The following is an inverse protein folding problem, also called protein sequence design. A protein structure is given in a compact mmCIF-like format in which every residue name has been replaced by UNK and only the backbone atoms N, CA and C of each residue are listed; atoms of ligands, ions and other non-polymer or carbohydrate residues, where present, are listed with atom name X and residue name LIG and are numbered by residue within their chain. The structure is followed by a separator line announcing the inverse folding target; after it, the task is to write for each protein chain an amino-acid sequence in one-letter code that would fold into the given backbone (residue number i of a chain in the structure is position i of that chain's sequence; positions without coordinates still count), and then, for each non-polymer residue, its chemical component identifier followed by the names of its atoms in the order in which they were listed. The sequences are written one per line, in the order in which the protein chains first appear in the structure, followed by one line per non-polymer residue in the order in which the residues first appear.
data_IF_933145148914
#
_entry.id   IF_933145148914
#
_cell.length_a   1.000
_cell.length_b   1.000
_cell.length_c   1.000
_cell.angle_alpha   90.00
_cell.angle_beta   90.00
_cell.angle_gamma   90.00
#
_symmetry.space_group_name_H-M   'P 1'
#
loop_
_entity.id
_entity.type
_entity.pdbx_description
1 polymer ?
#
# COMPACT_ATOMS: atom_id res chain seq x y z
N UNK A 1 11.55 39.44 8.00
CA UNK A 1 11.98 39.01 6.81
C UNK A 1 10.97 37.71 6.62
N UNK A 2 10.63 36.47 7.11
CA UNK A 2 9.80 35.75 6.96
C UNK A 2 8.48 35.87 7.02
N UNK A 3 8.07 36.93 8.33
CA UNK A 3 7.06 37.22 8.82
C UNK A 3 6.07 38.50 7.72
N UNK A 4 7.37 39.03 6.77
CA UNK A 4 6.45 39.92 5.70
C UNK A 4 6.25 39.12 4.63
N UNK A 5 7.07 38.13 4.50
CA UNK A 5 6.76 37.55 3.17
C UNK A 5 5.78 36.76 3.63
N UNK A 6 5.35 36.26 4.36
CA UNK A 6 4.02 35.21 4.69
C UNK A 6 4.21 33.75 4.35
N UNK A 7 5.65 33.57 4.07
CA UNK A 7 5.85 32.28 3.77
C UNK A 7 7.29 31.78 3.14
N UNK A 8 7.80 30.81 3.93
CA UNK A 8 9.71 30.46 4.12
C UNK A 8 10.02 30.88 2.80
N UNK A 9 9.53 30.65 1.25
CA UNK A 9 10.19 30.83 0.06
C UNK A 9 10.44 32.55 -0.40
N UNK A 10 10.15 33.03 -0.20
CA UNK A 10 10.29 35.20 0.11
C UNK A 10 11.67 34.84 0.33
N UNK A 11 12.42 34.62 1.76
CA UNK A 11 14.17 34.62 1.83
C UNK A 11 14.78 33.46 0.84
N UNK A 12 14.24 32.47 0.54
CA UNK A 12 14.71 31.59 -0.85
C UNK A 12 14.57 32.33 -2.36
N UNK A 13 13.54 33.32 -2.51
CA UNK A 13 13.53 33.86 -3.77
C UNK A 13 14.76 35.01 -3.73
N UNK A 14 14.97 35.55 -2.37
CA UNK A 14 15.52 36.78 -2.74
C UNK A 14 17.23 36.37 -2.67
N UNK A 15 17.58 35.30 -2.23
CA UNK A 15 18.72 34.69 -2.14
C UNK A 15 19.11 34.10 -3.50
N UNK A 16 18.27 33.47 -4.22
CA UNK A 16 18.12 33.07 -5.52
C UNK A 16 18.64 33.99 -6.36
N UNK A 17 17.55 35.42 -6.32
CA UNK A 17 17.35 36.20 -7.42
C UNK A 17 18.90 36.81 -7.22
N UNK A 18 19.56 37.08 -6.21
CA UNK A 18 20.99 37.05 -6.20
C UNK A 18 22.35 36.72 -6.65
N UNK A 19 21.84 35.32 -6.61
CA UNK A 19 23.08 34.67 -7.25
C UNK A 19 22.51 34.53 -8.65
N UNK A 20 21.12 34.78 -9.59
CA UNK A 20 20.82 34.90 -10.96
C UNK A 20 21.57 35.86 -11.66
N UNK A 21 21.57 37.17 -10.43
CA UNK A 21 22.15 38.27 -10.85
C UNK A 21 23.70 38.41 -11.48
N UNK A 22 24.35 37.74 -10.13
CA UNK A 22 25.32 37.59 -10.31
C UNK A 22 25.82 36.49 -12.13
N UNK A 23 25.39 35.29 -11.92
CA UNK A 23 25.43 34.54 -13.40
C UNK A 23 25.44 34.97 -14.44
N UNK A 24 23.86 35.80 -14.62
CA UNK A 24 23.48 36.52 -15.82
C UNK A 24 24.72 37.62 -16.44
N UNK A 25 25.77 38.07 -15.26
CA UNK A 25 26.56 38.74 -15.97
C UNK A 25 27.37 37.70 -16.78
N UNK A 26 27.83 36.81 -16.70
CA UNK A 26 28.94 35.95 -17.65
C UNK A 26 28.18 34.83 -18.49
N UNK A 27 26.62 34.50 -18.38
CA UNK A 27 26.05 33.48 -18.53
C UNK A 27 24.68 34.00 -19.00
N UNK A 28 24.25 35.19 -19.64
CA UNK A 28 22.84 35.94 -20.25
C UNK A 28 22.21 34.60 -19.93
N UNK A 29 22.37 33.65 -20.82
CA UNK A 29 21.02 33.02 -21.65
C UNK A 29 20.96 31.55 -20.34
N UNK A 30 21.69 31.43 -18.91
CA UNK A 30 20.88 30.43 -18.45
C UNK A 30 20.12 30.76 -17.24
N UNK A 31 19.36 29.93 -16.93
CA UNK A 31 18.37 29.78 -16.25
C UNK A 31 18.90 28.99 -14.76
N UNK A 32 18.40 29.89 -13.43
CA UNK A 32 18.61 29.38 -12.39
C UNK A 32 17.22 28.95 -11.99
N UNK A 33 17.46 27.19 -11.31
CA UNK A 33 16.41 26.77 -11.02
C UNK A 33 16.56 26.64 -9.46
N UNK A 34 15.08 26.54 -8.54
CA UNK A 34 14.84 26.31 -7.28
C UNK A 34 13.35 25.98 -7.12
N UNK A 35 13.56 25.31 -5.81
CA UNK A 35 12.07 24.32 -5.37
C UNK A 35 11.42 25.30 -4.83
N UNK A 36 10.08 25.26 -5.19
CA UNK A 36 8.93 25.58 -4.41
C UNK A 36 8.35 23.83 -3.60
N UNK A 37 9.43 23.22 -2.36
CA UNK A 37 8.49 21.84 -2.35
C UNK A 37 8.70 22.25 -0.61
N UNK A 38 7.74 21.28 0.05
CA UNK A 38 7.51 21.35 1.45
C UNK A 38 7.67 22.59 2.50
N UNK A 39 8.29 22.86 2.91
CA UNK A 39 8.51 23.92 3.54
C UNK A 39 8.52 25.44 2.72
N UNK A 40 8.81 25.15 1.47
CA UNK A 40 8.80 26.52 0.50
C UNK A 40 7.96 27.06 -0.36
N UNK A 41 6.80 25.66 -0.22
CA UNK A 41 6.27 25.78 -1.26
C UNK A 41 5.30 26.90 -1.88
N UNK A 42 4.55 28.02 -0.13
CA UNK A 42 3.79 28.45 -0.90
C UNK A 42 4.46 29.52 -1.81
N UNK A 43 3.93 30.22 -2.31
CA UNK A 43 4.03 31.66 -3.11
C UNK A 43 4.33 32.83 -1.99
N UNK A 44 5.29 33.35 -2.05
CA UNK A 44 6.17 34.12 -1.37
C UNK A 44 5.08 35.28 -1.57
N UNK A 45 4.68 36.55 -0.66
CA UNK A 45 3.72 37.56 -0.71
C UNK A 45 4.88 39.11 -1.48
N UNK A 46 5.74 39.44 -1.04
CA UNK A 46 6.41 40.62 -1.77
C UNK A 46 7.70 39.91 -2.90
N UNK A 47 8.33 39.03 -2.69
CA UNK A 47 9.59 38.64 -2.96
C UNK A 47 8.73 38.27 -4.53
N UNK A 48 9.51 38.13 -5.80
CA UNK A 48 9.20 37.87 -6.72
C UNK A 48 10.04 37.01 -7.72
N UNK A 49 10.50 35.76 -8.22
CA UNK A 49 11.57 35.19 -9.44
C UNK A 49 11.60 36.15 -10.18
N UNK A 50 13.73 36.26 -10.56
CA UNK A 50 14.09 37.16 -11.24
C UNK A 50 13.52 36.53 -12.92
N UNK A 51 14.16 37.19 -14.10
CA UNK A 51 13.57 37.17 -15.18
C UNK A 51 14.32 35.38 -15.78
N UNK A 52 15.49 35.56 -14.92
CA UNK A 52 16.12 34.10 -15.19
C UNK A 52 16.42 32.88 -14.05
N UNK A 53 15.28 33.17 -13.33
CA UNK A 53 14.73 32.42 -12.14
C UNK A 53 13.31 31.48 -12.14
N UNK A 54 13.81 29.96 -12.10
CA UNK A 54 12.70 28.93 -12.80
C UNK A 54 12.06 28.58 -11.07
N UNK A 55 11.47 28.43 -10.98
CA UNK A 55 10.36 27.73 -9.88
C UNK A 55 10.16 26.47 -10.16
N UNK A 56 10.19 25.39 -9.80
CA UNK A 56 9.60 24.24 -9.50
C UNK A 56 9.05 23.83 -8.15
N UNK A 57 7.60 22.93 -9.06
CA UNK A 57 6.75 22.77 -7.83
C UNK A 57 6.85 21.15 -7.81
N UNK A 58 6.28 20.45 -6.71
CA UNK A 58 6.25 19.02 -6.93
C UNK A 58 5.08 18.70 -6.42
N UNK A 59 4.60 17.91 -7.18
CA UNK A 59 2.78 17.24 -6.93
C UNK A 59 2.55 16.15 -5.20
N UNK A 60 3.85 15.92 -4.67
CA UNK A 60 4.06 14.85 -4.24
C UNK A 60 2.93 14.56 -3.16
N UNK A 61 2.35 15.81 -2.92
CA UNK A 61 1.04 15.44 -1.99
C UNK A 61 -0.06 15.41 -2.73
N UNK A 62 0.27 15.19 -3.45
CA UNK A 62 -1.59 15.15 -4.62
C UNK A 62 -2.12 13.47 -4.92
N UNK A 63 -3.64 13.60 -5.26
CA UNK A 63 -4.36 12.89 -5.65
C UNK A 63 -3.81 12.38 -7.24
N UNK A 64 -3.45 11.10 -7.59
CA UNK A 64 -3.10 11.02 -9.48
C UNK A 64 -4.34 10.45 -9.82
N UNK A 65 -5.80 10.37 -9.16
CA UNK A 65 -7.12 9.52 -9.84
C UNK A 65 -7.82 11.24 -9.71
N UNK A 66 -7.58 12.05 -9.87
CA UNK A 66 -7.88 13.79 -9.93
C UNK A 66 -7.47 14.51 -10.89
N UNK A 67 -7.55 15.21 -11.83
CA UNK A 67 -7.27 15.89 -12.66
C UNK A 67 -6.38 17.18 -10.96
N UNK A 68 -5.60 17.78 -11.22
CA UNK A 68 -5.15 18.56 -10.41
C UNK A 68 -6.07 19.94 -10.40
N UNK A 69 -6.74 20.44 -11.29
CA UNK A 69 -6.99 21.94 -11.83
C UNK A 69 -8.37 21.70 -11.04
N UNK A 70 -9.28 20.28 -11.03
CA UNK A 70 -10.60 20.35 -10.73
C UNK A 70 -10.80 19.47 -9.34
N UNK A 71 -9.95 18.63 -9.55
CA UNK A 71 -9.59 17.74 -8.41
C UNK A 71 -9.92 18.09 -7.15
N UNK A 72 -11.39 17.42 -6.35
CA UNK A 72 -11.32 18.28 -4.41
C UNK A 72 -9.96 17.86 -3.80
N UNK A 73 -9.25 17.05 -3.82
CA UNK A 73 -8.49 16.43 -3.51
C UNK A 73 -6.89 17.23 -3.57
N UNK A 74 -7.04 17.77 -4.42
CA UNK A 74 -5.82 18.55 -5.08
C UNK A 74 -6.01 20.03 -5.09
N UNK A 75 -7.01 20.62 -4.20
CA UNK A 75 -6.91 21.98 -4.14
C UNK A 75 -6.16 22.88 -3.10
N UNK A 76 -5.37 22.61 -2.61
CA UNK A 76 -4.04 22.95 -2.15
C UNK A 76 -3.11 23.22 -2.92
N UNK A 77 -2.63 22.22 -3.65
CA UNK A 77 -1.81 22.32 -5.08
C UNK A 77 -2.16 22.83 -5.97
N UNK A 78 -3.26 23.41 -6.38
CA UNK A 78 -3.97 24.24 -7.20
C UNK A 78 -3.67 25.76 -6.89
N UNK A 79 -3.91 25.93 -5.37
CA UNK A 79 -3.70 27.06 -5.02
C UNK A 79 -2.33 28.16 -5.01
N UNK A 80 -1.87 27.00 -4.34
CA UNK A 80 -0.31 27.07 -4.60
C UNK A 80 0.02 27.74 -6.06
N UNK A 81 0.10 26.76 -6.96
CA UNK A 81 0.30 26.81 -8.35
C UNK A 81 -0.41 28.10 -9.15
N UNK A 82 -1.44 28.64 -8.76
CA UNK A 82 -2.18 29.83 -9.19
C UNK A 82 -1.25 30.70 -8.58
N UNK A 83 -1.10 30.73 -7.51
CA UNK A 83 -0.31 31.76 -6.61
C UNK A 83 1.54 32.03 -7.42
N UNK A 84 1.49 31.20 -7.34
CA UNK A 84 2.83 30.95 -8.22
C UNK A 84 2.84 31.28 -9.23
N UNK A 85 2.12 30.76 -10.10
CA UNK A 85 1.96 31.04 -11.51
C UNK A 85 1.73 32.85 -11.63
N UNK A 86 1.46 33.46 -10.89
CA UNK A 86 1.00 34.75 -10.50
C UNK A 86 2.24 35.79 -10.31
N UNK A 87 3.23 35.08 -9.86
CA UNK A 87 4.35 36.11 -9.32
C UNK A 87 5.99 35.54 -10.03
N UNK A 88 5.99 34.44 -10.53
CA UNK A 88 6.76 33.76 -11.32
C UNK A 88 6.65 33.55 -13.03
N UNK A 89 7.80 34.39 -13.52
CA UNK A 89 7.79 34.48 -15.28
C UNK A 89 7.36 32.93 -15.90
N UNK A 90 7.80 32.00 -15.18
CA UNK A 90 8.01 30.59 -16.17
C UNK A 90 7.85 29.84 -14.64
N UNK A 91 7.45 28.72 -14.77
CA UNK A 91 7.02 27.50 -14.02
C UNK A 91 8.45 26.45 -14.67
N UNK A 92 8.28 24.95 -13.60
CA UNK A 92 8.46 23.92 -13.92
C UNK A 92 7.95 22.91 -13.07
N UNK A 93 7.51 21.76 -13.55
CA UNK A 93 7.21 20.81 -12.92
C UNK A 93 7.42 19.59 -12.36
N UNK A 94 7.42 18.83 -11.24
CA UNK A 94 7.52 17.63 -11.01
C UNK A 94 6.69 16.96 -10.74
N UNK A 95 6.15 16.23 -11.80
CA UNK A 95 4.57 15.12 -11.40
C UNK A 95 5.40 13.92 -11.20
N UNK A 96 4.34 13.42 -10.30
CA UNK A 96 4.74 11.71 -9.98
C UNK A 96 3.46 11.13 -10.66
N UNK A 97 4.08 10.17 -11.22
CA UNK A 97 3.20 9.31 -12.03
C UNK A 97 3.34 7.41 -11.74
N UNK A 98 3.73 7.00 -10.77
CA UNK A 98 3.91 5.97 -10.03
C UNK A 98 3.48 5.82 -8.94
N UNK A 99 3.49 4.50 -8.07
CA UNK A 99 3.47 4.24 -6.52
C UNK A 99 5.02 3.86 -6.10
N UNK A 100 6.11 4.79 -5.52
CA UNK A 100 7.11 4.78 -5.06
C UNK A 100 7.07 3.42 -3.81
N UNK A 101 5.95 3.47 -3.30
CA UNK A 101 6.19 2.32 -2.03
C UNK A 101 6.07 0.91 -2.16
N UNK A 102 5.69 1.02 -3.52
CA UNK A 102 4.79 -0.67 -4.46
C UNK A 102 4.50 -0.19 -5.78
N UNK A 103 6.07 -0.59 -6.52
CA UNK A 103 5.70 -0.47 -7.90
C UNK A 103 5.05 -1.58 -8.83
N UNK A 104 4.98 -2.74 -8.22
CA UNK A 104 3.81 -3.96 -8.26
C UNK A 104 2.52 -3.68 -7.79
N UNK A 105 1.85 -2.63 -7.75
CA UNK A 105 1.00 -2.64 -7.36
C UNK A 105 0.07 -1.73 -8.58
N UNK A 106 -1.34 -1.86 -8.74
CA UNK A 106 -2.38 -1.16 -10.17
C UNK A 106 -1.94 0.05 -9.47
N UNK A 107 -2.21 1.37 -10.06
CA UNK A 107 -1.64 2.79 -9.95
C UNK A 107 -2.41 3.76 -10.69
N UNK A 108 -3.58 3.71 -10.92
CA UNK A 108 -4.61 4.29 -11.74
C UNK A 108 -4.74 5.52 -11.90
N UNK A 109 -3.87 6.33 -13.15
CA UNK A 109 -3.22 7.84 -12.66
C UNK A 109 -3.48 8.47 -14.34
N UNK A 110 -3.40 7.08 -15.57
CA UNK A 110 -3.52 6.90 -16.82
C UNK A 110 -4.82 8.61 -16.84
N UNK A 111 -6.15 8.66 -16.50
CA UNK A 111 -7.05 9.56 -16.92
C UNK A 111 -6.66 11.19 -16.81
N UNK A 112 -5.74 11.34 -15.71
CA UNK A 112 -5.36 12.58 -15.48
C UNK A 112 -4.28 12.74 -16.06
N UNK A 113 -3.14 12.69 -16.83
CA UNK A 113 -1.81 12.78 -17.46
C UNK A 113 -2.39 14.32 -18.32
N UNK A 114 -3.19 13.85 -19.46
CA UNK A 114 -3.62 14.97 -20.06
C UNK A 114 -4.31 16.44 -19.59
N UNK A 115 -5.49 15.83 -18.45
CA UNK A 115 -5.59 17.44 -17.96
C UNK A 115 -4.99 17.95 -16.81
N UNK A 116 -3.37 17.54 -16.45
CA UNK A 116 -2.38 18.01 -15.63
C UNK A 116 -1.45 18.34 -16.83
N UNK A 117 -0.82 17.85 -17.56
CA UNK A 117 -0.36 18.65 -18.42
C UNK A 117 -0.90 20.14 -18.92
N UNK A 118 -2.06 19.84 -19.61
CA UNK A 118 -2.41 21.13 -20.11
C UNK A 118 -3.06 21.91 -19.08
N UNK A 119 -3.05 21.55 -17.98
CA UNK A 119 -3.38 22.83 -16.48
C UNK A 119 -1.87 23.57 -16.20
N UNK A 120 -0.77 22.45 -16.41
CA UNK A 120 0.31 23.24 -16.19
C UNK A 120 0.74 24.29 -17.12
N UNK A 121 0.55 23.48 -18.42
CA UNK A 121 0.71 25.14 -19.84
C UNK A 121 0.35 26.06 -19.48
N UNK A 122 -1.01 25.85 -19.12
CA UNK A 122 -1.65 27.35 -19.04
C UNK A 122 -1.33 27.93 -17.30
N UNK A 123 -0.55 27.72 -16.46
CA UNK A 123 0.12 28.19 -15.45
C UNK A 123 1.42 28.30 -15.86
N UNK A 124 2.28 28.67 -16.52
CA UNK A 124 3.63 29.35 -17.03
C UNK A 124 4.35 27.76 -17.44
N UNK A 125 3.92 26.52 -17.18
CA UNK A 125 5.15 25.81 -16.92
C UNK A 125 6.05 25.80 -18.37
N UNK A 126 6.84 25.61 -18.70
CA UNK A 126 7.99 25.30 -19.47
C UNK A 126 8.71 24.24 -19.53
N UNK A 127 8.93 23.71 -18.42
CA UNK A 127 9.46 22.30 -18.07
C UNK A 127 8.05 21.12 -17.60
N UNK A 128 8.70 19.89 -17.44
CA UNK A 128 7.74 18.93 -17.26
C UNK A 128 8.63 17.99 -16.53
N UNK A 129 8.59 17.45 -15.53
CA UNK A 129 9.36 16.16 -15.35
C UNK A 129 8.46 15.07 -14.83
N UNK A 130 7.85 14.55 -15.15
CA UNK A 130 7.03 13.04 -14.68
C UNK A 130 7.89 11.79 -14.60
N UNK A 131 7.77 12.12 -13.29
CA UNK A 131 8.79 10.83 -12.07
C UNK A 131 7.82 9.58 -12.38
N UNK A 132 8.54 8.83 -13.27
CA UNK A 132 7.99 7.43 -13.15
C UNK A 132 8.51 6.42 -12.38
N UNK A 133 8.37 5.05 -12.49
CA UNK A 133 9.51 3.80 -12.21
C UNK A 133 10.27 3.35 -13.13
N UNK A 134 11.79 4.07 -12.75
CA UNK A 134 12.80 3.52 -13.54
C UNK A 134 13.75 1.98 -12.87
N UNK A 135 13.10 1.34 -11.90
CA UNK A 135 13.82 0.40 -10.80
C UNK A 135 12.95 -0.46 -11.34
N UNK A 136 11.69 -1.05 -11.45
CA UNK A 136 10.61 -1.88 -11.62
C UNK A 136 10.53 -2.16 -13.49
N UNK A 137 11.06 -3.50 -13.63
CA UNK A 137 10.54 -3.96 -15.18
C UNK A 137 9.24 -3.78 -15.70
N UNK A 138 8.65 -4.47 -14.47
CA UNK A 138 6.32 -5.45 -14.44
C UNK A 138 5.98 -4.08 -13.77
N UNK A 139 6.37 -2.88 -13.58
CA UNK A 139 5.60 -1.90 -13.19
C UNK A 139 3.86 -1.60 -13.70
N UNK A 140 2.98 -0.80 -13.08
CA UNK A 140 1.86 -1.16 -13.67
C UNK A 140 1.82 -0.48 -14.84
N UNK A 141 1.99 -1.01 -15.90
CA UNK A 141 1.99 -0.26 -17.60
C UNK A 141 2.83 0.55 -18.04
N UNK A 142 3.55 0.90 -17.29
CA UNK A 142 4.91 1.40 -17.31
C UNK A 142 5.35 1.88 -19.05
N UNK A 143 5.50 1.29 -19.76
CA UNK A 143 5.67 1.38 -21.41
C UNK A 143 4.26 2.11 -21.83
N UNK A 144 3.05 1.99 -21.73
CA UNK A 144 1.77 2.52 -21.85
C UNK A 144 1.71 3.97 -21.52
N UNK A 145 2.14 3.98 -20.44
CA UNK A 145 2.29 5.46 -19.56
C UNK A 145 3.15 6.41 -19.82
N UNK A 146 5.07 5.79 -20.54
CA UNK A 146 5.60 6.62 -21.10
C UNK A 146 5.00 6.91 -22.86
N UNK A 147 4.49 5.79 -23.35
CA UNK A 147 3.65 6.55 -24.65
C UNK A 147 2.86 7.56 -24.72
N UNK A 148 2.12 7.66 -23.47
CA UNK A 148 1.05 8.58 -23.39
C UNK A 148 1.68 9.88 -22.95
N UNK A 149 2.61 9.78 -21.98
CA UNK A 149 3.40 11.38 -21.99
C UNK A 149 3.93 11.60 -23.01
N UNK A 150 4.82 10.83 -23.02
CA UNK A 150 5.74 11.16 -24.68
C UNK A 150 5.03 12.08 -25.73
N UNK A 151 3.83 11.57 -25.85
CA UNK A 151 3.15 12.47 -26.96
C UNK A 151 2.15 13.26 -26.63
N UNK A 152 1.87 13.46 -25.51
CA UNK A 152 1.31 14.86 -24.49
C UNK A 152 1.92 15.89 -24.17
N UNK A 153 3.40 15.13 -23.60
CA UNK A 153 3.90 16.39 -23.88
C UNK A 153 4.84 17.17 -24.96
N UNK A 154 4.72 16.18 -26.18
CA UNK A 154 5.12 17.35 -27.29
C UNK A 154 4.06 17.97 -27.86
N UNK A 155 2.60 17.39 -27.94
CA UNK A 155 1.52 17.84 -28.00
C UNK A 155 0.56 17.63 -26.88
N UNK A 156 0.39 18.50 -26.01
CA UNK A 156 -0.79 18.25 -25.43
C UNK A 156 -2.39 18.38 -25.57
N UNK A 157 -2.50 18.81 -26.88
CA UNK A 157 -4.18 18.91 -27.62
C UNK A 157 -4.74 17.49 -28.16
N UNK A 158 -3.32 16.72 -28.01
CA UNK A 158 -3.70 15.32 -28.32
C UNK A 158 -5.05 14.48 -27.28
N UNK A 159 -5.75 13.33 -28.33
CA UNK A 159 -6.70 12.74 -27.35
C UNK A 159 -6.20 11.81 -26.44
N UNK A 160 -6.01 11.61 -25.29
CA UNK A 160 -5.27 10.98 -24.56
C UNK A 160 -6.01 9.20 -25.02
N UNK A 161 -6.93 8.87 -25.12
CA UNK A 161 -8.38 7.99 -25.07
C UNK A 161 -7.55 7.34 -26.43
N UNK A 162 -6.70 8.05 -27.60
CA UNK A 162 -6.83 7.66 -28.94
C UNK A 162 -5.50 7.38 -28.55
N UNK A 163 -4.22 7.57 -27.87
CA UNK A 163 -3.01 7.07 -27.73
C UNK A 163 -3.03 6.21 -26.98
N UNK A 164 -3.69 5.99 -26.05
CA UNK A 164 -3.98 4.70 -25.11
C UNK A 164 -4.64 3.39 -26.03
N UNK A 165 -5.43 3.82 -26.87
CA UNK A 165 -5.87 2.99 -28.36
C UNK A 165 -4.88 1.83 -28.81
N UNK A 166 -3.73 3.38 -29.38
CA UNK A 166 -2.96 2.92 -30.42
C UNK A 166 -2.03 1.68 -29.95
N UNK A 167 -1.45 2.20 -28.38
CA UNK A 167 -0.85 1.44 -27.97
C UNK A 167 -0.90 0.12 -27.69
N UNK A 168 -2.25 0.04 -27.05
CA UNK A 168 -2.68 -1.16 -26.14
C UNK A 168 -3.29 -2.21 -28.15
N UNK A 169 -3.65 -1.79 -28.82
CA UNK A 169 -3.42 -2.49 -30.49
C UNK A 169 -2.22 -2.49 -30.91
N UNK A 170 -1.06 -1.91 -30.73
CA UNK A 170 -0.34 -2.07 -31.48
C UNK A 170 0.97 -2.70 -30.34
N UNK A 171 0.74 -3.16 -29.03
CA UNK A 171 1.77 -3.39 -28.68
C UNK A 171 1.15 -5.03 -27.63
N UNK A 172 -0.30 -4.76 -27.49
CA UNK A 172 -0.89 -6.35 -26.97
C UNK A 172 -1.34 -6.74 -28.41
N UNK A 173 -2.03 -6.31 -29.30
CA UNK A 173 -2.20 -7.11 -30.35
C UNK A 173 -4.07 -7.56 -30.21
N UNK A 174 -4.67 -8.61 -30.16
CA UNK A 174 -5.52 -9.27 -29.96
C UNK A 174 -6.17 -8.98 -28.27
N UNK A 175 -5.47 -8.52 -27.78
CA UNK A 175 -5.51 -8.20 -25.92
C UNK A 175 -5.91 -6.81 -25.96
N UNK A 176 -5.41 -5.88 -26.54
CA UNK A 176 -6.05 -4.64 -26.64
C UNK A 176 -6.95 -4.74 -25.87
N UNK A 177 -8.39 -5.23 -26.61
CA UNK A 177 -9.90 -4.70 -25.88
C UNK A 177 -10.33 -5.24 -23.97
N UNK A 178 -9.37 -6.19 -24.16
CA UNK A 178 -9.58 -6.89 -22.10
C UNK A 178 -8.48 -6.13 -21.71
N UNK A 179 -7.85 -5.63 -21.92
CA UNK A 179 -6.62 -4.71 -21.13
C UNK A 179 -7.32 -3.39 -21.08
N UNK A 180 -8.05 -2.69 -22.50
CA UNK A 180 -8.60 -1.44 -21.97
C UNK A 180 -9.58 -1.88 -21.27
N UNK A 181 -10.74 -2.48 -20.78
CA UNK A 181 -11.48 -2.77 -20.43
C UNK A 181 -10.75 -2.85 -18.59
N UNK A 182 -9.82 -3.39 -18.37
CA UNK A 182 -9.12 -3.66 -16.83
C UNK A 182 -8.81 -2.16 -16.57
N UNK A 183 -8.24 -1.36 -17.62
CA UNK A 183 -7.71 -0.43 -17.55
C UNK A 183 -8.56 0.53 -16.80
N UNK A 184 -10.42 0.51 -17.69
CA UNK A 184 -11.32 1.36 -17.19
C UNK A 184 -11.88 0.85 -15.81
N UNK A 185 -11.68 0.00 -15.48
CA UNK A 185 -12.54 -1.04 -14.35
C UNK A 185 -11.58 -0.84 -13.57
N UNK A 186 -9.94 -0.13 -13.25
CA UNK A 186 -9.23 -0.04 -11.93
C UNK A 186 -8.97 1.82 -12.11
N UNK A 187 -9.62 2.05 -12.77
CA UNK A 187 -9.76 3.90 -12.69
C UNK A 187 -11.70 4.24 -12.07
N UNK A 188 -12.31 2.95 -12.89
CA UNK A 188 -13.55 3.44 -12.08
C UNK A 188 -13.77 2.64 -10.28
N UNK A 189 -13.10 2.30 -9.94
CA UNK A 189 -12.88 1.09 -8.75
C UNK A 189 -12.74 2.83 -7.90
N UNK A 190 -11.04 3.24 -8.28
CA UNK A 190 -10.75 4.36 -7.40
C UNK A 190 -11.69 5.67 -7.24
N UNK A 191 -11.98 5.80 -8.09
CA UNK A 191 -13.07 7.01 -8.52
C UNK A 191 -14.10 6.50 -7.69
N UNK A 192 -14.69 5.43 -7.69
CA UNK A 192 -16.06 4.95 -7.04
C UNK A 192 -15.83 4.54 -5.61
N UNK A 193 -14.69 4.83 -5.03
CA UNK A 193 -14.37 4.92 -3.71
C UNK A 193 -13.87 5.95 -2.89
N UNK A 194 -13.59 6.45 -3.90
CA UNK A 194 -13.72 7.99 -3.38
C UNK A 194 -12.34 8.36 -2.20
N UNK A 195 -11.22 7.24 -2.59
CA UNK A 195 -9.96 7.39 -1.49
C UNK A 195 -9.06 8.02 -2.39
N UNK A 196 -7.88 8.00 -1.71
CA UNK A 196 -6.97 9.48 -2.61
C UNK A 196 -5.98 8.60 -3.12
N UNK A 197 -5.35 8.64 -4.06
CA UNK A 197 -4.39 8.07 -5.01
C UNK A 197 -2.77 9.19 -4.80
N UNK A 198 -2.11 8.58 -3.21
CA UNK A 198 -0.96 9.07 -3.19
C UNK A 198 -0.25 8.69 -4.12
N UNK A 199 1.16 9.04 -4.40
CA UNK A 199 2.63 8.57 -5.23
C UNK A 199 3.31 7.13 -3.89
N UNK A 200 2.59 7.11 -2.51
CA UNK A 200 2.99 6.18 -1.67
C UNK A 200 2.00 5.18 -1.06
N UNK A 201 1.35 4.35 -1.61
CA UNK A 201 0.54 3.49 -1.26
C UNK A 201 0.24 2.08 -0.92
N UNK A 202 0.17 1.14 0.67
CA UNK A 202 0.79 0.17 0.78
C UNK A 202 0.32 -0.96 0.31
N UNK A 203 -1.08 -0.83 -0.38
CA UNK A 203 -1.95 -1.77 -0.58
C UNK A 203 -2.95 -1.31 -1.67
N UNK A 204 -4.06 -1.83 -2.38
CA UNK A 204 -5.47 -1.61 -3.03
C UNK A 204 -6.41 -1.80 -2.53
N UNK A 205 -6.65 -1.83 -0.67
CA UNK A 205 -7.70 -2.34 0.65
C UNK A 205 -8.90 -1.02 0.18
N UNK A 206 -8.38 0.24 0.05
CA UNK A 206 -8.68 1.22 0.22
C UNK A 206 -10.09 1.23 -0.79
N UNK A 207 -9.73 0.70 -1.98
CA UNK A 207 -10.19 1.53 -3.62
C UNK A 207 -10.98 0.24 -4.85
N UNK A 208 -10.47 -1.55 -4.19
CA UNK A 208 -10.33 -2.30 -5.48
C UNK A 208 -10.75 -3.54 -4.51
N UNK A 209 -11.87 -3.57 -4.94
CA UNK A 209 -12.44 -4.55 -4.38
C UNK A 209 -12.88 -6.60 -4.42
N UNK A 210 -13.12 -6.98 -3.52
CA UNK A 210 -13.31 -8.65 -3.58
C UNK A 210 -13.43 -8.74 -5.41
N UNK A 211 -15.11 -8.21 -5.70
CA UNK A 211 -15.47 -8.18 -6.99
C UNK A 211 -15.13 -7.94 -8.49
N UNK A 212 -14.01 -6.24 -8.24
CA UNK A 212 -13.13 -5.59 -8.38
C UNK A 212 -11.90 -6.84 -9.17
N UNK A 213 -11.12 -7.37 -8.23
CA UNK A 213 -10.44 -7.96 -8.43
C UNK A 213 -11.18 -9.14 -9.37
N UNK A 214 -11.93 -9.85 -9.10
CA UNK A 214 -12.51 -10.88 -10.06
C UNK A 214 -12.55 -10.32 -10.84
N UNK A 215 -12.85 -9.40 -12.03
CA UNK A 215 -13.17 -9.09 -12.53
C UNK A 215 -11.97 -8.60 -13.71
N UNK A 216 -11.35 -8.31 -12.78
CA UNK A 216 -9.54 -7.89 -13.17
C UNK A 216 -9.18 -9.47 -13.83
N UNK A 217 -8.92 -10.56 -12.93
CA UNK A 217 -8.77 -12.23 -13.39
C UNK A 217 -9.13 -12.25 -14.35
N UNK A 218 -10.92 -12.15 -14.69
CA UNK A 218 -11.83 -12.65 -15.51
C UNK A 218 -11.15 -11.74 -17.24
N UNK A 219 -10.67 -10.46 -17.00
CA UNK A 219 -10.02 -9.66 -18.01
C UNK A 219 -8.68 -10.07 -18.80
N UNK A 220 -8.07 -10.64 -17.61
CA UNK A 220 -6.38 -10.59 -17.72
C UNK A 220 -6.51 -12.30 -18.09
N UNK A 221 -7.32 -13.16 -17.58
CA UNK A 221 -7.66 -14.73 -18.24
C UNK A 221 -7.98 -14.81 -19.78
N UNK A 222 -9.17 -13.66 -20.12
CA UNK A 222 -9.17 -12.74 -21.82
C UNK A 222 -8.33 -12.79 -22.45
N UNK A 223 -7.78 -11.73 -22.06
CA UNK A 223 -6.31 -11.47 -22.86
C UNK A 223 -5.48 -12.37 -22.87
N UNK A 224 -5.23 -13.37 -22.16
CA UNK A 224 -4.12 -14.52 -22.17
C UNK A 224 -4.83 -15.73 -23.31
N UNK A 225 -6.46 -15.64 -23.04
CA UNK A 225 -6.68 -16.38 -24.53
C UNK A 225 -6.63 -16.27 -25.83
N UNK A 226 -6.76 -15.31 -26.12
CA UNK A 226 -6.40 -13.77 -26.96
C UNK A 226 -4.98 -14.09 -27.55
N UNK A 227 -4.00 -14.47 -26.54
CA UNK A 227 -2.67 -14.27 -26.97
C UNK A 227 -2.41 -15.78 -26.96
N UNK A 228 -2.34 -16.70 -26.86
CA UNK A 228 -1.92 -18.20 -26.57
C UNK A 228 -0.87 -18.66 -27.41
N UNK A 229 -1.54 -18.16 -28.93
CA UNK A 229 -0.62 -18.46 -30.11
C UNK A 229 0.82 -17.74 -29.98
N UNK A 230 0.16 -16.87 -29.66
CA UNK A 230 2.08 -16.09 -29.86
C UNK A 230 2.70 -15.42 -28.73
N UNK A 231 3.67 -16.30 -28.83
CA UNK A 231 4.71 -16.21 -27.34
C UNK A 231 5.28 -14.73 -26.69
N UNK A 232 4.99 -14.19 -27.91
CA UNK A 232 5.63 -12.13 -27.25
C UNK A 232 4.42 -11.81 -27.28
N UNK A 233 3.24 -11.58 -27.22
CA UNK A 233 2.28 -11.12 -26.88
C UNK A 233 2.08 -12.09 -25.90
N UNK A 234 2.19 -13.28 -25.57
CA UNK A 234 1.29 -14.11 -24.08
C UNK A 234 2.12 -13.29 -22.86
N UNK A 235 3.29 -13.25 -23.66
CA UNK A 235 4.59 -12.73 -22.50
C UNK A 235 4.46 -11.13 -21.95
N UNK A 236 4.02 -10.44 -23.18
CA UNK A 236 3.62 -9.33 -22.60
C UNK A 236 1.97 -8.95 -21.81
N UNK A 237 1.17 -9.73 -21.93
CA UNK A 237 0.25 -9.75 -21.35
C UNK A 237 0.17 -10.47 -19.81
N UNK A 238 1.22 -11.69 -19.62
CA UNK A 238 1.41 -11.73 -18.59
C UNK A 238 2.46 -11.09 -17.78
N UNK A 239 3.44 -10.37 -18.45
CA UNK A 239 4.02 -9.04 -17.76
C UNK A 239 3.14 -8.09 -17.41
N UNK A 240 2.14 -7.92 -17.88
CA UNK A 240 1.39 -6.98 -17.55
C UNK A 240 0.42 -7.48 -16.12
N UNK A 241 0.13 -8.91 -16.01
CA UNK A 241 -0.71 -9.44 -15.38
C UNK A 241 -0.02 -9.25 -13.75
N UNK A 242 1.40 -9.31 -13.87
CA UNK A 242 2.16 -9.30 -12.38
C UNK A 242 1.68 -8.20 -11.23
N UNK A 243 1.34 -7.28 -11.70
CA UNK A 243 0.77 -6.39 -10.64
C UNK A 243 -0.88 -6.71 -9.82
N UNK A 244 -1.75 -7.46 -10.69
CA UNK A 244 -2.76 -7.77 -10.29
C UNK A 244 -2.88 -9.48 -9.52
N UNK A 245 -1.24 -9.71 -9.87
CA UNK A 245 -1.35 -11.36 -9.00
C UNK A 245 -0.52 -10.83 -7.75
N UNK A 246 0.42 -9.86 -7.56
CA UNK A 246 0.96 -8.66 -6.53
C UNK A 246 -0.43 -8.68 -5.72
N UNK A 247 -1.43 -7.95 -6.18
CA UNK A 247 -2.37 -7.43 -5.19
C UNK A 247 -3.37 -8.43 -4.57
N UNK A 248 -3.41 -10.04 -5.32
CA UNK A 248 -3.93 -10.43 -4.77
C UNK A 248 -3.03 -11.42 -3.71
N UNK A 249 -1.51 -11.55 -3.33
CA UNK A 249 -0.58 -12.20 -3.14
C UNK A 249 -0.77 -11.30 -1.83
N UNK A 250 -0.38 -9.50 -2.27
CA UNK A 250 -1.07 -9.08 -1.03
C UNK A 250 -1.57 -8.75 0.21
N UNK A 251 -3.27 -9.17 -0.48
CA UNK A 251 -4.14 -9.21 0.19
C UNK A 251 -5.11 -10.69 0.86
N UNK A 252 -4.20 -11.22 0.56
CA UNK A 252 -4.95 -12.68 0.24
C UNK A 252 -5.63 -13.27 1.32
N UNK A 253 -5.02 -12.76 2.60
CA UNK A 253 -5.70 -13.55 3.86
C UNK A 253 -7.31 -12.39 3.99
N UNK A 254 -7.14 -11.49 3.74
CA UNK A 254 -8.80 -10.77 3.54
C UNK A 254 -9.21 -11.30 2.94
N UNK A 255 -9.07 -11.30 1.57
CA UNK A 255 -9.83 -11.31 0.50
C UNK A 255 -10.37 -12.80 0.36
N UNK A 256 -9.29 -13.80 0.77
CA UNK A 256 -9.91 -14.94 0.97
C UNK A 256 -10.90 -15.49 1.85
N UNK A 257 -10.86 -14.98 3.17
CA UNK A 257 -11.94 -14.16 4.27
C UNK A 257 -13.36 -14.06 3.68
N UNK A 258 -13.03 -12.49 3.40
CA UNK A 258 -14.19 -11.86 2.79
C UNK A 258 -15.26 -12.73 1.76
N UNK A 259 -14.23 -13.66 0.76
CA UNK A 259 -15.18 -14.44 -0.37
C UNK A 259 -16.10 -15.53 0.68
N UNK A 260 -15.19 -16.02 1.33
CA UNK A 260 -15.86 -17.20 2.14
C UNK A 260 -17.34 -16.83 3.38
N UNK A 261 -16.52 -15.70 3.92
CA UNK A 261 -17.91 -14.72 5.06
C UNK A 261 -19.11 -14.58 4.19
N UNK A 262 -18.95 -13.68 2.79
CA UNK A 262 -19.77 -13.20 2.09
C UNK A 262 -20.50 -13.73 1.15
N UNK A 263 -20.18 -14.99 1.08
CA UNK A 263 -20.47 -16.17 -0.02
C UNK A 263 -19.51 -15.48 -1.40
N UNK A 264 -19.19 -14.78 -1.74
CA UNK A 264 -18.67 -14.13 -3.12
C UNK A 264 -17.92 -15.28 -3.38
N UNK A 265 -17.72 -15.07 -5.08
CA UNK A 265 -16.74 -15.88 -5.83
C UNK A 265 -15.30 -15.18 -5.61
N UNK A 266 -14.15 -16.37 -5.75
CA UNK A 266 -13.11 -16.11 -5.16
C UNK A 266 -12.40 -16.61 -6.47
N UNK A 267 -11.64 -15.85 -7.40
CA UNK A 267 -10.79 -16.15 -8.43
C UNK A 267 -9.38 -15.81 -8.18
N UNK A 268 -9.14 -15.56 -7.15
CA UNK A 268 -7.77 -15.30 -6.33
C UNK A 268 -6.95 -16.94 -6.49
N UNK A 269 -6.18 -17.12 -5.59
CA UNK A 269 -4.97 -18.34 -5.65
C UNK A 269 -5.69 -19.51 -4.69
N UNK A 270 -6.23 -20.47 -5.33
CA UNK A 270 -6.29 -21.32 -4.23
C UNK A 270 -5.65 -22.39 -3.89
N UNK A 271 -4.26 -21.96 -3.98
CA UNK A 271 -3.32 -22.30 -3.23
C UNK A 271 -2.24 -21.18 -3.25
N UNK A 272 -1.81 -20.48 -1.94
CA UNK A 272 -1.41 -19.32 -2.37
C UNK A 272 -0.05 -19.34 -2.00
N UNK A 273 0.33 -20.94 -1.66
CA UNK A 273 1.91 -20.77 -1.86
C UNK A 273 2.34 -20.80 -2.95
N UNK A 274 1.68 -21.97 -3.56
CA UNK A 274 2.11 -22.42 -4.97
C UNK A 274 1.69 -21.25 -6.04
N UNK A 275 1.34 -20.74 -5.70
CA UNK A 275 1.01 -19.08 -6.53
C UNK A 275 2.04 -18.06 -6.21
N UNK A 276 2.47 -17.93 -4.81
CA UNK A 276 3.67 -17.25 -4.16
C UNK A 276 5.10 -17.74 -4.97
N UNK A 277 5.00 -18.50 -5.02
CA UNK A 277 6.61 -19.16 -5.51
C UNK A 277 6.20 -19.00 -7.20
N UNK A 278 5.14 -19.40 -8.09
CA UNK A 278 4.87 -19.18 -9.33
C UNK A 278 5.02 -17.62 -9.67
N UNK A 279 4.77 -16.81 -9.08
CA UNK A 279 4.38 -15.26 -8.33
C UNK A 279 6.58 -14.49 -8.63
N UNK A 280 6.98 -15.40 -7.88
CA UNK A 280 8.34 -15.39 -7.40
C UNK A 280 9.49 -15.66 -8.89
N UNK A 281 9.29 -17.02 -9.67
CA UNK A 281 9.40 -17.11 -10.57
C UNK A 281 9.36 -16.99 -11.87
N UNK A 282 8.08 -16.34 -12.05
CA UNK A 282 7.75 -15.49 -13.53
C UNK A 282 8.65 -13.77 -13.00
N UNK A 283 9.05 -13.10 -11.55
CA UNK A 283 9.36 -12.15 -11.09
C UNK A 283 10.75 -12.04 -11.77
N UNK A 284 11.57 -13.52 -11.27
CA UNK A 284 12.80 -13.62 -11.50
C UNK A 284 13.15 -13.65 -12.92
N UNK A 285 12.24 -14.50 -13.83
CA UNK A 285 12.41 -14.38 -15.05
C UNK A 285 12.38 -12.90 -15.86
N UNK A 286 11.00 -12.29 -15.54
CA UNK A 286 11.25 -10.60 -15.95
C UNK A 286 11.86 -9.88 -15.34
N UNK A 287 13.09 -10.02 -14.67
CA UNK A 287 14.35 -9.76 -14.26
C UNK A 287 13.54 -7.72 -13.72
N UNK A 288 12.57 -7.95 -12.73
CA UNK A 288 11.77 -7.26 -12.18
C UNK A 288 12.37 -6.11 -11.75
N UNK A 289 13.88 -6.27 -11.14
CA UNK A 289 14.61 -5.31 -10.37
C UNK A 289 14.50 -5.11 -8.97
N UNK A 290 13.55 -3.62 -9.07
CA UNK A 290 12.57 -3.24 -7.78
C UNK A 290 11.36 -3.47 -7.55
N UNK A 291 11.27 -3.55 -6.48
CA UNK A 291 9.60 -3.26 -6.47
C UNK A 291 9.31 -2.34 -5.20
N UNK A 292 9.76 -1.60 -4.88
CA UNK A 292 9.94 -0.35 -4.33
C UNK A 292 11.05 0.64 -4.75
N UNK A 293 11.09 2.42 -4.45
CA UNK A 293 11.63 3.13 -4.48
C UNK A 293 13.00 2.77 -3.57
N UNK A 294 14.56 2.33 -4.21
CA UNK A 294 15.43 1.77 -3.23
C UNK A 294 15.18 0.60 -2.53
N UNK A 295 14.46 -0.07 -3.04
CA UNK A 295 14.29 -1.78 -2.42
C UNK A 295 14.94 -2.77 -3.38
N UNK A 296 14.89 -3.39 -3.52
CA UNK A 296 15.10 -4.58 -4.58
C UNK A 296 14.36 -5.93 -4.44
N UNK A 297 13.83 -7.09 -5.41
CA UNK A 297 12.55 -7.68 -4.83
C UNK A 297 12.56 -8.83 -4.65
N UNK A 298 14.58 -9.15 -4.15
CA UNK A 298 14.46 -10.02 -3.45
C UNK A 298 14.06 -9.96 -1.84
N UNK A 299 14.22 -8.66 -1.53
CA UNK A 299 14.08 -8.02 -0.02
C UNK A 299 12.56 -8.19 0.28
N UNK A 300 11.80 -8.69 -0.84
CA UNK A 300 10.60 -8.88 -0.54
C UNK A 300 10.12 -10.11 -0.68
N UNK A 301 10.81 -11.40 -0.97
CA UNK A 301 10.61 -12.94 -0.82
C UNK A 301 10.14 -13.26 0.48
N UNK A 302 10.68 -13.23 1.61
CA UNK A 302 10.38 -13.06 2.66
C UNK A 302 9.19 -12.62 3.67
N UNK A 303 9.26 -11.64 2.87
CA UNK A 303 7.70 -10.71 3.53
C UNK A 303 6.09 -11.85 2.48
N UNK A 304 6.71 -11.84 1.18
CA UNK A 304 5.76 -13.07 0.36
C UNK A 304 5.49 -14.20 0.89
N UNK A 305 6.58 -14.71 1.15
CA UNK A 305 6.10 -16.17 1.50
C UNK A 305 5.28 -16.78 2.95
N UNK A 306 6.16 -15.49 3.59
CA UNK A 306 5.64 -15.45 4.96
C UNK A 306 4.05 -15.26 5.11
N UNK A 307 3.35 -14.76 4.40
CA UNK A 307 2.27 -14.34 3.97
C UNK A 307 1.27 -15.07 3.22
N UNK A 308 1.80 -16.02 2.75
CA UNK A 308 1.26 -17.30 1.74
C UNK A 308 1.60 -18.67 2.26
N UNK A 309 1.65 -18.80 3.74
CA UNK A 309 1.59 -19.84 4.28
C UNK A 309 0.57 -20.77 3.82
N UNK A 310 0.31 -22.22 4.07
CA UNK A 310 -0.49 -23.44 3.98
C UNK A 310 -1.44 -23.04 5.52
N UNK A 311 -2.66 -23.05 5.12
CA UNK A 311 -3.79 -23.13 5.73
C UNK A 311 -3.16 -24.10 6.98
N UNK A 312 -3.28 -23.46 8.71
CA UNK A 312 -3.68 -24.63 9.45
C UNK A 312 -4.83 -25.38 9.55
N UNK A 313 -4.67 -26.56 10.19
CA UNK A 313 -5.81 -27.01 10.81
C UNK A 313 -6.87 -26.59 11.57
N UNK A 314 -8.08 -26.19 11.74
CA UNK A 314 -9.14 -25.29 12.19
C UNK A 314 -9.18 -25.68 13.72
N UNK A 315 -9.52 -24.93 14.65
CA UNK A 315 -9.44 -24.99 16.21
C UNK A 315 -10.52 -25.81 16.68
N UNK A 316 -9.77 -26.63 17.58
CA UNK A 316 -10.89 -27.57 18.19
C UNK A 316 -12.37 -27.21 18.48
N UNK A 317 -12.27 -26.37 18.77
CA UNK A 317 -13.69 -24.95 19.36
C UNK A 317 -14.56 -25.03 17.89
N UNK A 318 -13.82 -25.13 16.66
CA UNK A 318 -14.82 -24.82 15.74
C UNK A 318 -15.10 -26.16 15.12
N UNK A 319 -14.78 -27.21 15.74
CA UNK A 319 -15.46 -28.78 15.06
C UNK A 319 -16.71 -28.79 14.97
N UNK A 320 -17.19 -29.10 13.60
CA UNK A 320 -18.91 -29.53 13.84
C UNK A 320 -19.25 -28.27 13.15
N UNK A 321 -18.60 -27.14 12.99
CA UNK A 321 -18.93 -24.99 12.39
C UNK A 321 -19.15 -25.26 11.49
N UNK A 322 -20.15 -24.75 10.28
CA UNK A 322 -19.93 -24.63 8.98
C UNK A 322 -18.75 -23.45 9.07
N UNK A 323 -17.82 -23.63 8.11
CA UNK A 323 -16.87 -22.64 7.82
C UNK A 323 -16.91 -21.06 8.19
N UNK A 324 -18.17 -20.65 7.28
CA UNK A 324 -18.64 -18.84 7.52
C UNK A 324 -19.17 -18.60 9.10
N UNK A 325 -19.08 -19.57 9.89
CA UNK A 325 -19.07 -19.29 11.27
C UNK A 325 -17.91 -19.09 12.26
N UNK A 326 -16.62 -19.39 11.44
CA UNK A 326 -15.60 -19.06 12.42
C UNK A 326 -14.10 -18.21 11.16
N UNK A 327 -13.84 -17.88 11.96
CA UNK A 327 -12.42 -17.24 11.63
C UNK A 327 -11.32 -17.49 12.53
N UNK A 328 -9.81 -18.28 11.49
CA UNK A 328 -8.88 -18.16 11.90
C UNK A 328 -7.54 -17.05 11.69
N UNK A 329 -7.12 -16.68 12.83
CA UNK A 329 -6.03 -15.29 12.06
C UNK A 329 -4.97 -16.22 12.78
N UNK A 330 -3.80 -16.39 11.53
CA UNK A 330 -2.56 -16.56 11.88
C UNK A 330 -1.34 -15.59 12.28
N UNK A 331 -0.55 -15.93 12.68
CA UNK A 331 0.97 -15.28 13.07
C UNK A 331 0.76 -14.47 11.95
N UNK A 332 1.21 -14.72 10.95
CA UNK A 332 0.91 -13.72 9.45
C UNK A 332 0.55 -12.45 9.38
N UNK A 333 -0.50 -12.39 9.93
CA UNK A 333 -1.55 -11.43 9.97
C UNK A 333 -1.56 -10.59 11.34
N UNK A 334 -0.64 -10.98 12.31
CA UNK A 334 -0.63 -10.01 13.62
C UNK A 334 0.40 -8.86 13.37
N UNK A 335 0.01 -7.59 13.86
CA UNK A 335 0.61 -6.36 14.03
C UNK A 335 1.80 -6.88 15.10
N UNK A 336 2.54 -6.67 14.28
CA UNK A 336 3.78 -6.57 15.73
C UNK A 336 4.80 -5.31 15.61
N UNK A 337 4.69 -4.78 17.18
CA UNK A 337 5.07 -3.55 17.16
C UNK A 337 6.79 -4.24 17.72
N UNK A 338 7.57 -3.16 16.98
CA UNK A 338 8.95 -3.04 17.31
C UNK A 338 9.85 -4.28 16.98
N UNK A 339 9.49 -4.90 15.70
CA UNK A 339 10.13 -6.19 15.43
C UNK A 339 11.39 -6.48 15.90
N UNK A 340 11.68 -7.80 16.22
CA UNK A 340 12.66 -8.19 16.69
C UNK A 340 13.45 -8.02 17.91
N UNK A 341 12.62 -6.71 18.32
CA UNK A 341 13.18 -6.31 19.54
C UNK A 341 11.62 -6.42 20.83
N UNK A 342 10.57 -6.47 20.78
CA UNK A 342 9.24 -6.61 21.62
C UNK A 342 8.88 -7.75 20.87
N UNK A 343 8.95 -8.20 19.82
CA UNK A 343 7.93 -9.35 19.36
C UNK A 343 9.08 -9.85 17.83
N UNK A 344 9.16 -11.34 17.69
CA UNK A 344 9.24 -11.74 16.44
C UNK A 344 8.60 -12.76 15.95
N UNK A 345 8.42 -12.92 14.46
CA UNK A 345 7.69 -14.58 14.52
C UNK A 345 8.92 -15.88 14.56
N UNK A 346 8.74 -16.95 14.78
CA UNK A 346 9.63 -17.61 15.17
C UNK A 346 9.27 -19.39 14.43
N UNK A 347 10.10 -19.70 14.22
CA UNK A 347 9.55 -21.17 13.90
C UNK A 347 9.00 -22.02 15.20
N UNK A 348 7.94 -22.84 15.16
CA UNK A 348 7.52 -23.28 16.43
C UNK A 348 6.64 -24.78 16.02
N UNK A 349 7.23 -25.77 16.03
CA UNK A 349 6.62 -26.68 15.59
C UNK A 349 5.46 -27.38 16.76
N UNK A 350 5.48 -26.47 17.40
CA UNK A 350 3.99 -27.14 18.59
C UNK A 350 2.96 -26.15 18.06
N UNK A 351 3.19 -25.05 17.52
CA UNK A 351 1.84 -24.03 16.19
C UNK A 351 1.52 -24.69 15.25
N UNK A 352 0.24 -24.17 14.92
CA UNK A 352 -0.58 -24.97 13.98
C UNK A 352 0.01 -24.89 12.92
N UNK A 353 0.15 -23.62 12.15
CA UNK A 353 1.01 -23.62 10.84
C UNK A 353 2.69 -23.60 10.95
N UNK A 354 3.18 -24.06 12.07
CA UNK A 354 4.48 -23.92 12.20
C UNK A 354 5.08 -23.07 12.85
N UNK A 355 4.38 -21.79 12.85
CA UNK A 355 4.95 -20.42 12.94
C UNK A 355 4.50 -20.24 14.48
N UNK A 356 5.07 -18.97 15.44
CA UNK A 356 4.09 -18.04 16.38
C UNK A 356 5.03 -16.65 16.23
N UNK A 357 3.91 -15.81 16.74
CA UNK A 357 4.32 -14.61 17.33
C UNK A 357 5.07 -15.08 19.04
N UNK A 358 6.95 -14.52 19.20
CA UNK A 358 7.02 -15.00 20.27
C UNK A 358 7.48 -13.40 20.93
N UNK A 359 7.35 -13.28 22.02
CA UNK A 359 7.62 -12.16 22.72
C UNK A 359 8.87 -12.19 23.89
N UNK A 360 9.88 -12.08 24.05
CA UNK A 360 10.49 -12.14 25.43
C UNK A 360 9.80 -11.60 26.46
N UNK A 361 10.11 -12.06 27.52
CA UNK A 361 9.47 -11.70 29.06
C UNK A 361 10.07 -10.38 29.36
N UNK A 362 10.62 -9.52 29.10
CA UNK A 362 11.35 -8.46 29.67
C UNK A 362 11.18 -6.93 29.46
N UNK A 363 9.46 -6.88 28.62
CA UNK A 363 9.05 -6.14 28.56
C UNK A 363 7.66 -5.67 29.05
N UNK A 364 6.42 -4.92 28.91
CA UNK A 364 5.15 -4.67 29.16
C UNK A 364 4.38 -4.54 28.17
N UNK A 365 4.88 -3.73 26.87
CA UNK A 365 4.49 -3.60 25.85
C UNK A 365 3.22 -4.53 24.81
N UNK A 366 2.17 -4.00 24.74
CA UNK A 366 1.16 -5.05 23.34
C UNK A 366 1.56 -5.09 22.22
N UNK A 367 2.71 -5.54 22.39
CA UNK A 367 3.83 -5.95 21.11
C UNK A 367 3.22 -6.85 20.08
N UNK A 368 2.25 -7.70 20.29
CA UNK A 368 1.30 -8.55 19.08
C UNK A 368 -0.05 -8.16 19.70
N UNK A 369 -0.66 -7.39 18.00
CA UNK A 369 -1.69 -6.99 18.18
C UNK A 369 -2.29 -7.60 16.96
N UNK A 370 -3.57 -7.60 16.81
CA UNK A 370 -4.43 -7.84 15.81
C UNK A 370 -5.76 -6.82 15.69
N UNK A 371 -5.34 -5.95 14.63
CA UNK A 371 -6.68 -4.73 14.33
C UNK A 371 -8.08 -5.76 13.80
N UNK A 372 -9.34 -5.95 14.26
CA UNK A 372 -10.20 -6.46 14.02
C UNK A 372 -10.68 -5.88 12.61
N UNK A 373 -10.72 -6.21 11.84
CA UNK A 373 -11.39 -5.60 10.32
C UNK A 373 -13.00 -5.43 10.48
N UNK A 374 -13.51 -4.45 9.49
CA UNK A 374 -14.55 -4.22 9.41
C UNK A 374 -15.61 -5.46 8.81
N UNK A 375 -15.04 -6.12 8.51
CA UNK A 375 -15.70 -7.38 7.52
C UNK A 375 -15.84 -8.50 8.52
N UNK A 376 -15.02 -8.47 9.55
CA UNK A 376 -15.44 -9.40 11.08
C UNK A 376 -16.27 -8.12 12.31
N UNK A 377 -16.00 -6.89 12.28
CA UNK A 377 -17.26 -5.94 13.30
C UNK A 377 -18.51 -6.42 12.78
N UNK A 378 -18.82 -6.51 11.51
CA UNK A 378 -20.34 -6.50 10.76
C UNK A 378 -20.58 -7.75 10.79
N UNK A 379 -20.35 -9.25 11.06
CA UNK A 379 -20.79 -10.14 11.29
C UNK A 379 -21.29 -10.16 12.91
N UNK A 380 -21.93 -9.25 13.74
CA UNK A 380 -22.11 -9.39 14.97
C UNK A 380 -21.33 -9.42 16.36
N UNK A 381 -22.00 -10.01 17.44
CA UNK A 381 -21.13 -10.39 18.26
C UNK A 381 -19.98 -11.58 18.07
N UNK A 382 -19.37 -11.98 18.59
CA UNK A 382 -18.44 -13.12 18.01
C UNK A 382 -17.27 -13.11 19.44
N UNK A 383 -17.60 -14.34 19.92
CA UNK A 383 -16.42 -15.40 20.90
C UNK A 383 -15.12 -15.31 20.45
N UNK A 384 -14.17 -14.79 20.91
CA UNK A 384 -13.01 -14.10 20.97
C UNK A 384 -12.05 -15.23 21.46
N UNK A 385 -10.67 -16.22 20.88
CA UNK A 385 -10.28 -16.54 21.44
C UNK A 385 -8.38 -16.47 21.03
N UNK A 386 -7.84 -16.93 21.81
CA UNK A 386 -5.97 -16.11 21.70
C UNK A 386 -5.61 -17.71 22.13
N UNK A 387 -4.64 -18.11 21.01
CA UNK A 387 -4.08 -19.50 21.66
C UNK A 387 -3.20 -19.06 21.80
N UNK A 388 -2.26 -19.53 22.80
CA UNK A 388 -0.92 -19.28 23.60
C UNK A 388 -0.07 -20.39 24.22
N UNK A 389 1.07 -19.60 24.11
CA UNK A 389 1.77 -20.62 25.40
C UNK A 389 2.82 -19.66 26.13
N UNK A 390 3.60 -20.38 27.15
CA UNK A 390 4.37 -19.65 28.17
C UNK A 390 5.80 -20.64 28.28
N UNK A 391 6.78 -19.97 28.21
CA UNK A 391 8.31 -20.97 28.29
C UNK A 391 8.61 -19.73 30.13
N UNK A 392 8.70 -20.52 30.73
CA UNK A 392 8.96 -20.36 32.26
C UNK A 392 9.94 -20.89 32.71
N UNK A 393 10.49 -20.09 33.63
CA UNK A 393 12.07 -20.38 35.05
C UNK A 393 11.38 -20.88 35.65
N UNK A 394 10.98 -20.15 36.05
CA UNK A 394 9.60 -21.08 37.30
C UNK A 394 8.66 -21.67 37.00
N UNK A 395 8.39 -22.51 38.94
CA UNK A 395 6.76 -23.16 38.50
C UNK A 395 5.45 -22.44 38.69
N UNK A 396 5.31 -21.30 39.56
CA UNK A 396 4.29 -20.37 39.48
C UNK A 396 4.94 -19.59 39.60
N UNK A 397 3.73 -18.06 39.19
CA UNK A 397 3.36 -16.74 38.92
C UNK A 397 3.01 -16.43 37.92
N UNK A 398 2.92 -15.06 37.77
CA UNK A 398 2.25 -14.10 36.66
C UNK A 398 3.38 -14.25 35.43
N UNK A 399 2.16 -14.92 34.27
CA UNK A 399 2.90 -15.02 32.76
C UNK A 399 2.62 -14.21 32.23
N UNK A 400 1.56 -13.64 31.50
CA UNK A 400 1.20 -12.43 30.65
C UNK A 400 -0.66 -12.09 30.64
N UNK A 401 -0.92 -10.64 29.83
CA UNK A 401 -1.90 -10.21 30.30
C UNK A 401 -2.61 -10.32 28.41
N UNK A 402 -3.48 -10.48 28.78
CA UNK A 402 -3.96 -10.14 26.96
C UNK A 402 -5.68 -9.48 27.03
N UNK A 403 -6.04 -9.27 25.53
CA UNK A 403 -7.52 -7.93 26.00
C UNK A 403 -7.79 -7.91 24.67
N UNK A 404 -9.16 -7.56 25.39
CA UNK A 404 -9.41 -6.32 23.64
C UNK A 404 -9.80 -5.17 23.78
N UNK A 405 -8.65 -4.34 23.09
CA UNK A 405 -8.95 -2.92 23.35
C UNK A 405 -10.03 -2.32 22.14
N UNK A 406 -10.66 -1.23 22.96
CA UNK A 406 -12.09 -0.43 21.65
C UNK A 406 -11.68 0.79 21.86
N UNK A 407 -11.31 1.99 20.72
CA UNK A 407 -11.32 3.63 21.29
C UNK A 407 -12.98 3.70 21.70
N UNK A 408 -12.55 4.68 22.82
CA UNK A 408 -13.43 5.42 23.63
C UNK A 408 -13.68 4.65 24.54
N UNK A 409 -13.41 3.43 24.80
CA UNK A 409 -13.46 2.46 26.38
C UNK A 409 -12.68 2.30 26.88
N UNK A 410 -12.61 2.92 28.31
CA UNK A 410 -11.26 3.16 29.54
C UNK A 410 -10.81 1.87 30.07
N UNK A 411 -11.81 1.27 30.04
CA UNK A 411 -11.29 -0.64 30.36
C UNK A 411 -11.27 -1.80 29.53
N UNK A 412 -11.53 -1.21 27.88
CA UNK A 412 -11.29 -2.41 27.14
C UNK A 412 -12.60 -3.26 27.28
N UNK A 413 -13.01 -4.09 26.29
CA UNK A 413 -13.82 -4.54 26.27
C UNK A 413 -13.69 -6.21 26.64
N UNK A 414 -12.68 -6.76 27.34
CA UNK A 414 -12.26 -7.77 28.10
C UNK A 414 -10.64 -7.95 28.24
N UNK A 415 -10.40 -8.01 29.10
CA UNK A 415 -9.12 -8.80 29.57
C UNK A 415 -8.95 -9.72 30.78
N UNK A 416 -7.80 -10.35 30.78
CA UNK A 416 -7.47 -11.90 31.45
C UNK A 416 -6.00 -11.37 31.70
N UNK A 417 -5.76 -11.83 33.00
CA UNK A 417 -4.52 -12.20 33.40
C UNK A 417 -4.20 -13.62 33.41
N UNK A 418 -3.15 -14.10 33.05
CA UNK A 418 -2.87 -16.02 32.25
C UNK A 418 -1.36 -16.06 33.51
N UNK A 419 -1.79 -17.57 34.24
CA UNK A 419 -0.39 -17.41 35.25
C UNK A 419 0.29 -18.46 34.26
N UNK A 420 1.64 -18.32 35.15
CA UNK A 420 2.52 -19.71 34.55
C UNK A 420 2.11 -21.15 34.41
N UNK A 421 1.10 -21.46 35.91
CA UNK A 421 0.75 -22.77 36.12
C UNK A 421 -0.48 -22.84 34.84
N UNK A 422 -0.56 -22.26 34.14
CA UNK A 422 -2.09 -22.01 33.01
C UNK A 422 -1.54 -22.04 31.64
N UNK A 423 -0.09 -21.82 31.62
CA UNK A 423 0.29 -21.81 30.69
C UNK A 423 1.41 -22.18 30.03
N UNK A 424 2.66 -22.64 30.54
CA UNK A 424 3.85 -23.14 30.55
C UNK A 424 4.12 -24.32 31.13
N UNK A 425 3.14 -25.03 30.40
CA UNK A 425 3.10 -27.18 30.89
C UNK A 425 4.00 -27.25 29.15
N UNK A 426 3.95 -26.71 27.96
CA UNK A 426 4.91 -26.97 27.42
C UNK A 426 4.00 -26.81 25.67
N UNK A 427 2.68 -27.01 26.21
CA UNK A 427 1.61 -27.16 24.72
C UNK A 427 0.76 -25.92 25.07
N UNK A 428 0.10 -25.54 23.48
CA UNK A 428 -0.29 -24.08 23.03
C UNK A 428 -1.93 -24.27 23.94
N UNK A 429 -2.53 -23.48 24.78
CA UNK A 429 -3.79 -22.93 25.47
C UNK A 429 -4.63 -22.31 24.59
N UNK A 430 -5.70 -22.39 24.57
CA UNK A 430 -6.79 -21.50 23.96
C UNK A 430 -7.38 -20.92 25.10
N UNK A 431 -6.98 -19.16 24.94
CA UNK A 431 -7.70 -18.42 26.12
C UNK A 431 -8.93 -17.87 25.64
N UNK A 432 -10.30 -17.72 26.45
CA UNK A 432 -11.28 -17.84 25.73
C UNK A 432 -11.76 -15.94 25.89
N UNK A 433 -11.78 -15.21 25.26
CA UNK A 433 -11.98 -13.36 25.87
C UNK A 433 -13.45 -13.01 25.95
N UNK A 434 -14.38 -14.17 25.94
CA UNK A 434 -15.50 -13.83 25.64
C UNK A 434 -16.30 -13.68 24.18
N UNK A 435 -17.40 -13.07 24.19
CA UNK A 435 -18.48 -12.99 23.32
C UNK A 435 -18.49 -10.99 23.57
N UNK A 436 -18.06 -10.44 22.40
CA UNK A 436 -18.05 -9.35 21.95
C UNK A 436 -18.28 -9.06 20.59
N UNK A 437 -18.87 -7.37 21.37
CA UNK A 437 -19.02 -6.69 19.62
C UNK A 437 -18.02 -5.66 19.40
N UNK A 438 -17.39 -5.88 17.99
CA UNK A 438 -16.16 -5.11 18.04
C UNK A 438 -16.23 -3.64 16.96
N UNK A 439 -16.29 -2.56 17.79
CA UNK A 439 -16.39 -1.10 17.18
C UNK A 439 -15.34 -0.66 16.10
N UNK A 440 -15.73 0.14 15.46
CA UNK A 440 -14.33 0.19 14.17
C UNK A 440 -13.28 0.74 15.64
N UNK A 441 -12.04 -0.03 15.24
CA UNK A 441 -10.29 0.64 15.64
C UNK A 441 -10.42 -0.18 16.73
N UNK A 442 -11.34 -1.39 16.96
CA UNK A 442 -10.88 -2.61 18.02
C UNK A 442 -10.19 -3.27 17.87
N UNK A 443 -9.20 -3.87 18.52
CA UNK A 443 -8.04 -5.03 18.00
C UNK A 443 -8.57 -5.70 19.32
N UNK A 444 -7.01 -7.18 19.24
CA UNK A 444 -6.64 -7.83 20.04
C UNK A 444 -5.69 -7.64 20.69
N UNK A 445 -5.27 -7.53 22.00
CA UNK A 445 -3.83 -7.16 21.87
C UNK A 445 -3.25 -8.51 23.21
N UNK A 446 -2.13 -8.57 23.64
CA UNK A 446 -1.63 -9.62 23.80
C UNK A 446 0.17 -8.76 24.64
N UNK A 447 0.55 -8.92 25.74
CA UNK A 447 1.45 -8.13 26.90
C UNK A 447 2.36 -9.17 27.91
N UNK A 448 3.51 -9.30 27.77
CA UNK A 448 4.51 -10.06 29.08
C UNK A 448 4.24 -9.10 30.12
N UNK A 449 4.57 -9.64 31.35
CA UNK A 449 4.39 -8.94 32.96
C UNK A 449 5.78 -8.37 33.12
N UNK A 450 7.18 -8.41 32.48
CA UNK A 450 8.03 -7.71 32.32
C UNK A 450 8.89 -8.73 34.03
N UNK A 451 8.67 -9.63 33.85
CA UNK A 451 9.49 -10.45 34.53
C UNK A 451 10.51 -11.44 34.14
N UNK A 452 11.47 -11.22 33.60
CA UNK A 452 12.66 -12.04 33.31
C UNK A 452 13.61 -13.51 33.91
N UNK A 453 12.95 -13.25 35.48
CA UNK A 453 13.63 -13.54 36.09
C UNK A 453 12.96 -15.01 36.10
N UNK A 454 11.31 -15.07 36.05
CA UNK A 454 10.33 -15.88 36.12
C UNK A 454 10.19 -16.66 34.76
N UNK A 455 9.73 -15.67 34.06
CA UNK A 455 9.49 -15.90 32.22
C UNK A 455 10.58 -15.69 31.46
N UNK A 456 10.34 -16.52 30.27
CA UNK A 456 11.55 -16.36 29.36
C UNK A 456 11.15 -15.69 28.40
N UNK A 457 9.83 -16.22 27.56
CA UNK A 457 8.82 -15.62 26.37
C UNK A 457 7.24 -16.30 26.50
N UNK A 458 6.66 -15.45 25.67
CA UNK A 458 5.61 -15.82 25.41
C UNK A 458 4.83 -15.96 23.67
N UNK A 459 4.14 -17.27 23.76
CA UNK A 459 4.14 -17.76 21.91
C UNK A 459 2.67 -17.67 22.03
N UNK A 460 2.44 -16.82 20.19
CA UNK A 460 1.24 -16.51 20.20
C UNK A 460 1.36 -17.19 18.35
N UNK A 461 0.15 -18.58 18.38
CA UNK A 461 -0.49 -19.22 17.41
C UNK A 461 -0.92 -18.47 16.96
N UNK A 462 -2.23 -18.26 17.31
CA UNK A 462 -3.43 -17.94 16.33
C UNK A 462 -4.07 -17.22 17.17
N UNK A 463 -5.13 -16.36 16.66
CA UNK A 463 -6.49 -15.43 17.39
C UNK A 463 -7.78 -16.30 16.18
N UNK A 464 -8.73 -16.68 17.06
CA UNK A 464 -9.89 -16.82 16.33
C UNK A 464 -11.14 -16.59 16.83
N UNK A 465 -12.50 -16.53 15.88
CA UNK A 465 -13.51 -15.89 16.21
C UNK A 465 -14.12 -16.85 15.72
N UNK A 466 -15.27 -17.38 16.83
CA UNK A 466 -16.61 -17.91 16.40
C UNK A 466 -17.67 -16.99 17.07
N UNK A 467 -18.94 -17.35 15.72
CA UNK A 467 -20.21 -16.78 15.59
C UNK A 467 -21.34 -16.93 16.54
#
# INVERSE_FOLDING_TARGET
MEAEEEAPSGLLIRFVNAVAEDIEREFPDMWVETLAYQYTRSAPKLARPGKNVIVRLCTIECSFCQPLETGPQNEAFRRDIDAWSAVAPQLYIWDYVTNFSQSLLPHPNLRVLAPNIRFFVERNAIGLFEQGDAGCACGDFVALRAWVLAHLMWNPSRDPNTLVSEFLQGYYGPAAEPLREYLDLVHAAIEKSGAKLPCYLPDTSTWLTLEDLNKATALFDAAGRKTSEDAVLSDRVRKARMVLDYAWLNRHPALSRQARLQEIPYLGPTDPAAFCEAFIQAAERFDIGNYREGGAFKDLLPALRSRCHPPAQPPAECAGKAERDWVDIQDNEFQLHNPDTWAAIVDDAKASDGKAARMPADHTQWAVQYSVPRELSDLGPLQCFVVVRAEARTASGAAFTLGIYAPGQKAGLAQKAVSIEDSADGTYHSIDLGRQSFPPGAYVWIAPCNNPDQMEAVYIDRIFFIR
#
